data_IF_418660987881
#
_entry.id   IF_418660987881
#
_cell.length_a   1.000
_cell.length_b   1.000
_cell.length_c   1.000
_cell.angle_alpha   90.00
_cell.angle_beta   90.00
_cell.angle_gamma   90.00
#
_symmetry.space_group_name_H-M   'P 1'
#
loop_
_entity.id
_entity.type
_entity.pdbx_description
1 polymer ?
#
# COMPACT_ATOMS: atom_id res chain seq x y z
N UNK A 1 -10.12 -0.03 8.53
CA UNK A 1 -9.62 -0.66 7.60
C UNK A 1 -8.35 -0.37 7.93
N UNK A 2 -7.58 -1.45 7.43
CA UNK A 2 -6.48 -1.77 7.27
C UNK A 2 -5.96 -2.03 5.52
N UNK A 3 -4.91 -1.07 5.31
CA UNK A 3 -4.96 -1.58 3.34
C UNK A 3 -3.84 -2.76 3.63
N UNK A 4 -3.96 -3.30 2.48
CA UNK A 4 -2.99 -4.29 1.93
C UNK A 4 -1.55 -4.10 1.34
N UNK A 5 -1.40 -2.96 1.51
CA UNK A 5 -0.06 -2.54 1.26
C UNK A 5 1.12 -3.44 1.75
N UNK A 6 1.78 -3.78 3.17
CA UNK A 6 2.49 -4.69 3.07
C UNK A 6 2.69 -5.74 2.62
N UNK A 7 1.14 -6.62 2.33
CA UNK A 7 0.96 -7.71 1.63
C UNK A 7 1.28 -7.97 0.31
N UNK A 8 0.87 -6.94 -0.45
CA UNK A 8 1.22 -6.51 -1.95
C UNK A 8 2.70 -6.60 -2.01
N UNK A 9 3.23 -5.60 -0.91
CA UNK A 9 4.92 -5.56 -1.33
C UNK A 9 5.38 -6.82 -0.85
N UNK A 10 5.13 -7.23 -0.11
CA UNK A 10 5.96 -8.96 0.74
C UNK A 10 6.05 -9.90 -0.65
N UNK A 11 4.68 -9.76 -1.66
CA UNK A 11 4.25 -10.62 -2.86
C UNK A 11 5.48 -10.10 -3.62
N UNK A 12 6.00 -8.77 -3.66
CA UNK A 12 6.86 -8.33 -4.99
C UNK A 12 7.79 -8.69 -4.45
N UNK A 13 8.33 -9.14 -3.17
CA UNK A 13 9.80 -9.17 -2.38
C UNK A 13 10.16 -7.56 -2.42
N UNK A 14 10.17 -6.31 -2.16
CA UNK A 14 10.24 -5.36 -1.91
C UNK A 14 10.45 -4.91 -0.42
N UNK A 15 11.60 -4.19 0.36
CA UNK A 15 11.78 -3.93 1.77
C UNK A 15 10.91 -2.39 1.60
N UNK A 16 10.62 -2.13 2.46
CA UNK A 16 9.53 -0.68 2.63
C UNK A 16 10.46 0.75 2.15
N UNK A 17 11.89 0.62 2.12
CA UNK A 17 12.80 1.75 1.62
C UNK A 17 12.71 1.18 0.02
N UNK A 18 12.76 0.10 -0.52
CA UNK A 18 12.34 0.42 -1.99
C UNK A 18 11.23 0.72 -2.39
N UNK A 19 10.22 -0.46 -1.51
CA UNK A 19 8.88 0.45 -2.19
C UNK A 19 8.75 2.33 -1.88
N UNK A 20 9.14 2.40 -1.05
CA UNK A 20 9.34 4.05 -0.85
C UNK A 20 9.98 4.66 -1.96
N UNK A 21 11.36 3.83 -2.25
CA UNK A 21 12.13 4.87 -3.83
C UNK A 21 11.27 4.78 -5.16
N UNK A 22 10.49 3.78 -4.77
CA UNK A 22 9.55 3.69 -6.70
C UNK A 22 8.58 4.15 -6.60
N UNK A 23 7.38 4.44 -5.23
CA UNK A 23 6.94 5.21 -5.15
C UNK A 23 7.03 6.84 -5.46
N UNK A 24 8.27 7.59 -4.66
CA UNK A 24 8.38 8.46 -4.14
C UNK A 24 7.38 8.85 -3.25
N UNK A 25 6.98 7.79 -2.35
CA UNK A 25 6.12 8.20 -1.18
C UNK A 25 7.34 8.18 -0.52
N UNK A 26 7.25 8.88 1.00
CA UNK A 26 8.56 8.76 2.16
C UNK A 26 8.15 7.29 2.80
N UNK A 27 9.47 7.15 3.43
CA UNK A 27 9.30 5.70 4.25
C UNK A 27 7.72 5.63 5.50
N UNK A 28 7.93 6.97 6.00
CA UNK A 28 7.44 7.29 7.23
C UNK A 28 5.61 7.24 6.88
N UNK A 29 5.35 7.54 5.59
CA UNK A 29 3.86 7.18 4.92
C UNK A 29 3.86 5.84 4.98
N UNK A 30 4.74 5.07 4.42
CA UNK A 30 4.75 3.80 3.98
C UNK A 30 4.38 3.10 5.46
N UNK A 31 5.02 3.33 5.97
CA UNK A 31 5.22 2.39 7.57
C UNK A 31 3.77 2.99 8.43
N UNK A 32 3.56 3.89 7.98
CA UNK A 32 2.33 4.52 8.82
C UNK A 32 0.95 4.15 8.49
N UNK A 33 1.34 3.78 7.04
CA UNK A 33 -0.49 2.92 6.21
C UNK A 33 -0.38 1.49 6.01
N UNK A 34 1.11 0.92 6.61
CA UNK A 34 1.22 -0.95 6.77
C UNK A 34 0.69 -1.28 8.23
N UNK A 35 1.12 -0.19 9.22
CA UNK A 35 1.22 -0.66 10.45
C UNK A 35 -0.51 0.06 11.46
N UNK A 36 -1.19 0.97 10.25
CA UNK A 36 -2.54 1.42 10.78
C UNK A 36 -2.47 2.84 11.37
N UNK A 37 -1.44 3.33 11.62
CA UNK A 37 -1.41 4.92 12.37
C UNK A 37 -1.73 5.88 11.43
N UNK A 38 -1.51 5.74 10.09
CA UNK A 38 -2.23 6.53 9.25
C UNK A 38 -3.06 6.11 8.30
N UNK A 39 -4.49 6.30 8.53
CA UNK A 39 -5.39 5.62 8.41
C UNK A 39 -6.22 6.70 6.96
N UNK A 40 -5.60 7.54 7.19
CA UNK A 40 -6.18 8.59 6.20
C UNK A 40 -5.18 8.82 5.15
N UNK A 41 -5.64 8.51 3.60
CA UNK A 41 -4.50 9.26 2.73
C UNK A 41 -4.98 9.89 1.54
N UNK A 42 -3.93 10.35 0.32
CA UNK A 42 -4.78 10.42 -0.97
C UNK A 42 -4.76 9.39 -1.74
N UNK A 43 -6.17 9.48 -3.12
CA UNK A 43 -6.50 8.94 -3.76
C UNK A 43 -4.95 8.59 -4.46
N UNK A 44 -4.12 9.55 -4.64
CA UNK A 44 -2.71 9.58 -5.35
C UNK A 44 -1.57 9.38 -4.84
N UNK A 45 -1.83 9.16 -3.13
CA UNK A 45 -0.51 8.69 -2.67
C UNK A 45 -0.86 7.22 -3.19
N UNK A 46 -2.01 6.53 -3.15
CA UNK A 46 -1.99 4.92 -3.15
C UNK A 46 -1.73 4.30 -4.55
N UNK A 47 -2.09 5.23 -5.43
CA UNK A 47 -1.95 5.15 -6.77
C UNK A 47 -0.46 4.90 -7.12
N UNK A 48 0.21 6.34 -6.41
CA UNK A 48 1.67 5.64 -6.56
C UNK A 48 1.93 4.40 -5.97
N UNK A 49 1.99 3.96 -5.21
CA UNK A 49 2.08 2.84 -3.99
C UNK A 49 1.54 2.01 -5.07
N UNK A 50 0.44 1.50 -5.74
CA UNK A 50 0.07 0.66 -6.57
C UNK A 50 1.31 0.25 -7.79
N UNK A 51 1.05 1.78 -8.59
CA UNK A 51 1.67 1.30 -9.71
C UNK A 51 3.49 0.80 -9.69
N UNK A 52 3.77 1.20 -7.90
CA UNK A 52 5.68 1.36 -8.16
C UNK A 52 5.16 -0.62 -7.35
N UNK A 53 4.21 -0.94 -7.17
CA UNK A 53 3.78 -2.56 -6.94
C UNK A 53 3.55 -3.29 -7.95
N UNK A 54 2.94 -2.89 -9.51
CA UNK A 54 2.49 -3.27 -10.63
C UNK A 54 1.46 -3.61 -10.08
N UNK A 55 0.15 -3.39 -9.18
CA UNK A 55 -0.78 -3.71 -9.11
C UNK A 55 -1.81 -2.79 -9.30
N UNK A 56 -3.25 -3.54 -9.06
CA UNK A 56 -4.49 -2.63 -9.40
C UNK A 56 -4.61 -1.99 -7.67
N UNK A 57 -5.22 -0.85 -7.66
CA UNK A 57 -5.31 -0.16 -6.29
C UNK A 57 -6.35 -0.51 -5.10
N UNK A 58 -7.17 -1.68 -6.07
CA UNK A 58 -8.10 -2.17 -5.34
C UNK A 58 -7.59 -3.26 -4.38
N UNK A 59 -6.44 -3.55 -4.88
CA UNK A 59 -5.74 -5.31 -4.35
C UNK A 59 -5.32 -4.70 -2.99
N UNK A 60 -5.09 -2.93 -2.31
CA UNK A 60 -5.15 -2.92 -1.12
C UNK A 60 -6.46 -2.72 0.04
N UNK A 61 -7.48 -2.96 -0.67
CA UNK A 61 -8.42 -3.30 0.21
C UNK A 61 -8.94 -4.69 0.56
N UNK A 62 -9.35 -4.60 1.77
CA UNK A 62 -9.80 -6.02 2.07
C UNK A 62 -11.63 -6.34 1.62
N UNK A 63 -11.78 -7.13 0.85
CA UNK A 63 -13.02 -7.07 0.08
C UNK A 63 -13.99 -8.35 0.74
N UNK A 64 -14.52 -7.84 1.82
CA UNK A 64 -15.65 -8.76 2.66
C UNK A 64 -16.33 -8.78 2.06
N UNK A 65 -17.04 -7.89 1.64
CA UNK A 65 -17.96 -8.01 1.00
C UNK A 65 -18.51 -8.94 -0.36
N UNK A 66 -17.08 -9.51 -0.89
CA UNK A 66 -17.41 -10.26 -2.21
C UNK A 66 -17.58 -11.75 -1.80
N UNK A 67 -17.04 -11.99 -0.20
CA UNK A 67 -17.03 -13.39 0.26
C UNK A 67 -18.58 -13.89 0.59
N UNK A 68 -19.81 -13.34 0.68
CA UNK A 68 -21.20 -13.77 1.19
C UNK A 68 -21.81 -14.27 -0.36
#
# INVERSE_FOLDING_TARGET
>A
MLLQIRKQRLLKGLTQEELSRRSKISKSIIVGLENGKITVTTTKTLVRIAEALECSISKFFYNRSLIH
#
